data_IF_947726560690
#
_entry.id   IF_947726560690
#
_cell.length_a   1.000
_cell.length_b   1.000
_cell.length_c   1.000
_cell.angle_alpha   90.00
_cell.angle_beta   90.00
_cell.angle_gamma   90.00
#
_symmetry.space_group_name_H-M   'P 1'
#
loop_
_entity.id
_entity.type
_entity.pdbx_description
1 polymer ?
#
# COMPACT_ATOMS: atom_id res chain seq x y z
N UNK A 1 -6.43 -5.20 -15.56
CA UNK A 1 -6.44 -5.62 -14.22
C UNK A 1 -4.95 -5.30 -14.22
N UNK A 2 -4.99 -4.39 -13.03
CA UNK A 2 -2.96 -4.57 -12.69
C UNK A 2 -2.49 -5.69 -11.76
N UNK A 3 -1.93 -6.32 -11.85
CA UNK A 3 -1.69 -7.51 -10.61
C UNK A 3 -0.68 -6.67 -9.82
N UNK A 4 -0.95 -7.33 -8.52
CA UNK A 4 -0.28 -6.96 -7.29
C UNK A 4 0.59 -8.16 -6.77
N UNK A 5 1.47 -7.70 -6.53
CA UNK A 5 2.34 -6.59 -6.47
C UNK A 5 2.66 -5.78 -7.53
N UNK A 6 2.25 -4.16 -7.55
CA UNK A 6 2.71 -3.46 -8.22
C UNK A 6 3.88 -3.47 -8.81
N UNK A 7 4.69 -3.56 -10.00
CA UNK A 7 5.93 -3.24 -10.40
C UNK A 7 6.40 -2.16 -9.86
N UNK A 8 7.79 -2.50 -9.51
CA UNK A 8 8.34 -1.13 -9.16
C UNK A 8 8.55 0.37 -9.53
N UNK A 9 8.12 0.74 -10.44
CA UNK A 9 8.13 1.95 -11.21
C UNK A 9 7.23 2.37 -10.94
N UNK A 10 5.80 1.80 -11.11
CA UNK A 10 4.40 2.07 -10.29
C UNK A 10 3.91 2.68 -8.91
N UNK A 11 4.72 1.38 -8.56
CA UNK A 11 4.83 1.77 -6.17
C UNK A 11 5.63 2.83 -6.20
N UNK A 12 7.04 3.38 -6.74
CA UNK A 12 7.52 4.79 -6.91
C UNK A 12 6.90 5.66 -7.24
N UNK A 13 5.95 5.55 -8.16
CA UNK A 13 5.11 6.40 -8.60
C UNK A 13 3.97 6.63 -7.69
N UNK A 14 3.44 5.97 -7.24
CA UNK A 14 2.22 5.66 -5.99
C UNK A 14 2.90 6.25 -4.97
N UNK A 15 3.69 6.03 -4.51
CA UNK A 15 4.77 6.79 -2.96
C UNK A 15 4.64 8.32 -3.04
N UNK A 16 5.11 8.98 -4.50
CA UNK A 16 5.14 10.11 -4.53
C UNK A 16 4.20 10.85 -3.59
N UNK A 17 2.55 10.30 -3.47
CA UNK A 17 1.42 11.07 -2.84
C UNK A 17 1.62 10.73 -1.56
N UNK A 18 2.48 10.34 -0.69
CA UNK A 18 2.24 10.44 0.16
C UNK A 18 3.80 10.12 1.20
N UNK A 19 3.93 10.94 2.65
CA UNK A 19 5.48 11.74 2.97
C UNK A 19 6.30 10.56 3.26
N UNK A 20 6.45 8.99 2.15
CA UNK A 20 7.35 8.05 3.03
C UNK A 20 8.70 8.26 2.48
N UNK A 21 9.16 8.97 1.67
CA UNK A 21 10.41 9.22 0.95
C UNK A 21 10.53 8.46 -0.62
N UNK A 22 11.87 8.04 -0.72
CA UNK A 22 12.48 7.32 -1.51
C UNK A 22 12.21 5.29 -1.58
N UNK A 23 11.22 5.19 -1.81
CA UNK A 23 11.41 3.39 -2.64
C UNK A 23 12.73 3.00 -2.57
N UNK A 24 13.09 1.70 -1.48
CA UNK A 24 14.26 1.29 -1.29
C UNK A 24 13.96 -0.02 -1.93
N UNK A 25 13.21 -0.90 -1.40
CA UNK A 25 12.94 -2.21 -1.83
C UNK A 25 11.71 -3.04 -1.19
N UNK A 26 10.88 -3.81 -1.37
CA UNK A 26 9.93 -4.73 -1.41
C UNK A 26 9.79 -5.82 -0.54
N UNK A 27 8.73 -6.14 0.49
CA UNK A 27 9.47 -7.75 0.97
C UNK A 27 7.68 -8.13 0.56
N UNK A 28 7.44 -8.91 -0.24
CA UNK A 28 5.73 -9.92 -0.36
C UNK A 28 5.52 -10.35 1.40
N UNK A 29 4.70 -9.65 1.66
CA UNK A 29 3.57 -10.00 2.91
C UNK A 29 2.27 -11.04 2.67
N UNK A 30 2.58 -12.03 3.43
CA UNK A 30 0.83 -13.06 3.06
C UNK A 30 0.05 -12.04 3.50
N UNK A 31 -1.34 -12.61 2.73
CA UNK A 31 -2.75 -12.26 2.89
C UNK A 31 -3.50 -12.53 1.35
N UNK A 32 -3.86 -13.55 1.93
CA UNK A 32 -5.28 -14.50 0.39
C UNK A 32 -6.46 -13.90 0.35
N UNK A 33 -7.46 -12.45 0.93
CA UNK A 33 -7.97 -11.75 0.33
C UNK A 33 -7.75 -10.21 0.31
N UNK A 34 -6.56 -9.80 0.64
CA UNK A 34 -6.24 -8.70 0.40
C UNK A 34 -4.97 -8.41 0.75
N UNK A 35 -4.29 -8.83 -0.04
CA UNK A 35 -2.39 -8.91 -0.25
C UNK A 35 -1.82 -7.52 0.17
N UNK A 36 -0.82 -7.99 1.16
CA UNK A 36 -0.06 -6.74 1.23
C UNK A 36 1.45 -6.85 1.13
N UNK A 37 2.07 -5.90 1.06
CA UNK A 37 3.60 -5.31 0.70
C UNK A 37 3.82 -4.63 2.40
N UNK A 38 5.62 -5.25 2.33
CA UNK A 38 5.75 -3.96 3.22
C UNK A 38 6.78 -3.69 2.28
N UNK A 39 6.69 -1.99 2.26
CA UNK A 39 7.95 -1.28 1.45
C UNK A 39 8.44 -0.83 2.29
N UNK A 40 9.86 -0.66 2.11
CA UNK A 40 11.22 -0.03 2.78
C UNK A 40 11.39 1.28 2.14
N UNK A 41 11.30 2.33 2.69
CA UNK A 41 12.03 3.56 2.24
C UNK A 41 13.06 4.34 2.89
N UNK A 42 13.83 5.15 2.69
CA UNK A 42 14.54 5.84 3.33
C UNK A 42 13.90 6.97 4.48
N UNK A 43 12.62 6.20 4.53
CA UNK A 43 12.43 7.20 6.09
C UNK A 43 11.52 6.42 6.81
N UNK A 44 11.50 4.82 6.57
CA UNK A 44 11.16 4.00 7.41
C UNK A 44 10.53 2.87 6.32
N UNK A 45 9.44 1.98 7.64
CA UNK A 45 8.89 0.62 6.83
C UNK A 45 7.47 0.57 7.07
N UNK A 46 6.90 0.21 5.82
CA UNK A 46 5.04 0.80 5.80
C UNK A 46 4.26 -0.59 5.00
N UNK A 47 3.36 -0.70 5.44
CA UNK A 47 2.33 -1.95 5.26
C UNK A 47 2.04 -0.81 3.63
N UNK A 48 1.83 -1.52 1.83
CA UNK A 48 1.17 -1.37 1.30
C UNK A 48 0.13 -2.49 1.36
N UNK A 49 -0.99 -2.11 1.80
CA UNK A 49 -2.53 -3.20 1.66
C UNK A 49 -3.30 -3.18 0.38
N UNK A 50 -3.31 -4.25 -0.32
CA UNK A 50 -4.02 -3.99 -1.59
C UNK A 50 -5.85 -3.85 -1.14
N UNK A 51 -6.72 -3.20 -1.36
CA UNK A 51 -7.56 -3.82 -0.61
C UNK A 51 -9.19 -4.16 -2.16
N UNK A 52 -9.54 -5.25 -1.88
CA UNK A 52 -10.26 -5.89 -2.96
C UNK A 52 -11.39 -5.08 -2.87
N UNK A 53 -12.11 -4.73 -4.10
CA UNK A 53 -13.40 -3.59 -3.77
C UNK A 53 -15.08 -4.79 -3.56
N UNK A 54 -14.48 -5.87 -3.73
CA UNK A 54 -15.90 -6.68 -3.34
C UNK A 54 -15.87 -7.08 -2.22
N UNK A 55 -14.54 -6.74 -0.70
CA UNK A 55 -14.18 -7.00 0.42
C UNK A 55 -13.38 -5.75 0.91
N UNK A 56 -14.22 -5.05 0.52
CA UNK A 56 -13.74 -3.63 0.96
C UNK A 56 -15.16 -2.62 0.52
N UNK A 57 -15.69 -1.95 1.80
CA UNK A 57 -17.03 -0.88 1.53
C UNK A 57 -15.50 0.49 0.98
N UNK A 58 -16.34 1.58 0.48
CA UNK A 58 -15.51 2.60 0.41
C UNK A 58 -15.84 3.64 1.37
N UNK A 59 -16.63 3.61 2.31
CA UNK A 59 -17.06 4.31 3.26
C UNK A 59 -15.74 4.02 4.34
N UNK A 60 -15.79 2.47 4.46
CA UNK A 60 -14.80 1.92 5.21
C UNK A 60 -13.44 2.11 5.31
N UNK A 61 -13.24 2.34 3.86
CA UNK A 61 -11.72 2.79 3.34
C UNK A 61 -11.45 4.03 3.70
N UNK A 62 -12.29 5.44 3.54
CA UNK A 62 -12.61 6.45 3.71
C UNK A 62 -11.86 6.76 5.36
N UNK A 63 -12.73 6.18 6.13
CA UNK A 63 -12.45 5.93 7.25
C UNK A 63 -11.28 5.59 8.26
N UNK A 64 -11.09 4.29 7.58
CA UNK A 64 -9.75 3.84 7.42
C UNK A 64 -8.07 5.03 7.57
N UNK A 65 -8.87 5.24 6.54
CA UNK A 65 -7.62 6.91 5.95
C UNK A 65 -7.68 7.47 6.97
N UNK A 66 -8.72 8.23 7.28
CA UNK A 66 -8.67 9.28 8.43
C UNK A 66 -8.14 8.66 9.62
N UNK A 67 -8.11 7.98 10.30
CA UNK A 67 -8.32 7.22 11.31
C UNK A 67 -6.64 6.94 11.49
N UNK A 68 -5.72 6.66 10.41
CA UNK A 68 -4.36 6.17 10.52
C UNK A 68 -3.69 7.43 9.85
N UNK A 69 -4.13 8.88 9.75
CA UNK A 69 -3.20 9.54 9.55
C UNK A 69 -2.56 10.64 10.55
N UNK A 70 -2.49 10.23 12.07
CA UNK A 70 -2.10 10.55 13.18
C UNK A 70 -0.30 10.31 13.36
#
# INVERSE_FOLDING_TARGET
MSSFPLPRKELARLLLHWPVGRLMFTRTRAGTANPAILVVTTRGQYFLKHRHPRYSDHGQLIFDHAVLRH
#
